data_IF_305541466661
#
_entry.id   IF_305541466661
#
_cell.length_a   1.000
_cell.length_b   1.000
_cell.length_c   1.000
_cell.angle_alpha   90.00
_cell.angle_beta   90.00
_cell.angle_gamma   90.00
#
_symmetry.space_group_name_H-M   'P 1'
#
loop_
_entity.id
_entity.type
_entity.pdbx_description
1 polymer ?
#
# COMPACT_ATOMS: atom_id res chain seq x y z
N UNK A 1 -13.24 24.39 -22.01
CA UNK A 1 -12.56 22.96 -22.52
C UNK A 1 -13.17 21.76 -21.48
N UNK A 2 -14.64 21.56 -21.88
CA UNK A 2 -14.95 20.77 -21.51
C UNK A 2 -13.84 19.40 -21.16
N UNK A 3 -13.36 19.14 -20.00
CA UNK A 3 -13.00 17.62 -20.08
C UNK A 3 -13.11 16.44 -20.03
N UNK A 4 -14.76 16.44 -19.40
CA UNK A 4 -15.20 15.70 -19.70
C UNK A 4 -17.07 15.35 -20.86
N UNK A 5 -16.71 15.11 -22.03
CA UNK A 5 -18.34 15.11 -22.90
C UNK A 5 -19.42 14.79 -22.41
N UNK A 6 -19.83 13.85 -21.26
CA UNK A 6 -20.67 12.83 -21.29
C UNK A 6 -21.29 13.25 -19.41
N UNK A 7 -20.49 14.59 -18.72
CA UNK A 7 -20.77 14.70 -17.60
C UNK A 7 -21.38 15.91 -17.29
N UNK A 8 -22.13 15.99 -16.74
CA UNK A 8 -22.62 17.59 -15.95
C UNK A 8 -21.39 18.37 -15.10
N UNK A 9 -20.41 19.22 -16.06
CA UNK A 9 -19.82 20.16 -15.20
C UNK A 9 -19.13 20.04 -13.91
N UNK A 10 -20.47 20.14 -13.26
CA UNK A 10 -20.92 20.16 -11.49
C UNK A 10 -20.43 19.11 -10.98
N UNK A 11 -20.90 17.86 -11.60
CA UNK A 11 -20.72 16.33 -11.28
C UNK A 11 -19.13 16.15 -11.90
N UNK A 12 -18.30 16.38 -13.12
CA UNK A 12 -17.03 15.89 -13.45
C UNK A 12 -15.99 16.58 -12.31
N UNK A 13 -16.19 18.20 -11.97
CA UNK A 13 -15.14 18.40 -10.92
C UNK A 13 -15.34 18.28 -9.86
N UNK A 14 -16.15 17.57 -9.37
CA UNK A 14 -16.24 16.84 -8.07
C UNK A 14 -15.42 15.45 -8.18
N UNK A 15 -15.98 14.59 -9.25
CA UNK A 15 -15.13 13.44 -9.58
C UNK A 15 -13.82 13.39 -9.81
N UNK A 16 -13.30 14.64 -10.80
CA UNK A 16 -12.00 14.87 -11.06
C UNK A 16 -11.11 15.16 -9.50
N UNK A 17 -11.89 15.81 -8.39
CA UNK A 17 -11.27 16.27 -7.50
C UNK A 17 -10.91 14.58 -6.43
N UNK A 18 -11.81 14.13 -6.51
CA UNK A 18 -11.88 12.46 -5.66
C UNK A 18 -10.92 11.55 -6.35
N UNK A 19 -10.70 11.46 -7.55
CA UNK A 19 -10.00 10.57 -8.40
C UNK A 19 -8.11 11.31 -8.07
N UNK A 20 -8.09 12.59 -8.09
CA UNK A 20 -7.01 12.84 -7.98
C UNK A 20 -6.32 12.97 -6.46
N UNK A 21 -7.39 12.69 -5.97
CA UNK A 21 -6.60 12.79 -4.07
C UNK A 21 -6.30 10.89 -4.45
N UNK A 22 -7.46 10.08 -4.44
CA UNK A 22 -7.37 8.59 -4.73
C UNK A 22 -5.70 7.59 -5.25
N UNK A 23 -5.13 9.14 -6.58
CA UNK A 23 -4.01 8.21 -7.05
C UNK A 23 -3.45 8.44 -6.53
N UNK A 24 -3.27 10.17 -5.73
CA UNK A 24 -1.91 10.89 -4.40
C UNK A 24 -1.60 9.84 -3.51
N UNK A 25 -3.12 9.28 -3.09
CA UNK A 25 -2.78 8.07 -1.81
C UNK A 25 -2.47 7.08 -2.33
N UNK A 26 -2.47 6.44 -3.33
CA UNK A 26 -2.44 5.08 -3.95
C UNK A 26 -0.77 4.98 -4.63
N UNK A 27 -0.07 6.34 -4.89
CA UNK A 27 1.54 6.81 -5.21
C UNK A 27 2.02 6.54 -4.11
N UNK A 28 1.55 6.58 -2.71
CA UNK A 28 2.30 6.84 -1.77
C UNK A 28 2.83 5.19 -1.60
N UNK A 29 4.25 5.16 -1.43
CA UNK A 29 5.43 4.25 -1.17
C UNK A 29 5.40 3.09 0.00
N UNK A 30 3.73 3.10 0.41
CA UNK A 30 3.74 2.17 1.19
C UNK A 30 2.68 0.62 1.33
N UNK A 31 2.95 -0.23 1.47
CA UNK A 31 2.32 -1.65 1.22
C UNK A 31 1.29 -1.56 1.89
N UNK A 32 -0.02 -1.82 1.79
CA UNK A 32 -0.27 -2.45 0.77
C UNK A 32 -0.97 -1.89 -0.51
N UNK A 33 -0.39 -0.48 -0.53
CA UNK A 33 -0.94 0.52 -1.84
C UNK A 33 -0.51 0.21 -2.98
N UNK A 34 -0.93 0.61 -3.98
CA UNK A 34 -0.17 0.10 -5.62
C UNK A 34 1.60 0.67 -5.65
N UNK A 35 1.40 1.93 -5.11
CA UNK A 35 2.93 2.57 -5.08
C UNK A 35 3.72 1.69 -4.09
N UNK A 36 3.37 1.37 -3.26
CA UNK A 36 3.84 0.39 -2.05
C UNK A 36 4.31 -1.31 -2.98
N UNK A 37 3.14 -1.53 -3.43
CA UNK A 37 3.70 -2.57 -4.31
C UNK A 37 4.49 -2.59 -5.39
N UNK A 38 4.28 -1.57 -6.09
CA UNK A 38 5.43 -1.03 -7.52
C UNK A 38 7.12 -0.61 -7.05
N UNK A 39 6.97 -0.03 -5.64
CA UNK A 39 8.16 -0.07 -5.05
C UNK A 39 8.94 -1.43 -4.59
N UNK A 40 8.25 -2.06 -3.72
CA UNK A 40 8.51 -3.67 -3.49
C UNK A 40 9.02 -4.28 -4.72
N UNK A 41 8.44 -4.28 -5.65
CA UNK A 41 8.90 -4.64 -6.85
C UNK A 41 10.06 -4.28 -7.52
N UNK A 42 10.60 -3.04 -7.83
CA UNK A 42 11.69 -2.50 -8.16
C UNK A 42 12.49 -2.93 -6.83
N UNK A 43 12.24 -2.60 -5.85
CA UNK A 43 13.50 -3.23 -4.64
C UNK A 43 13.84 -4.78 -4.93
N UNK A 44 12.97 -5.67 -5.03
CA UNK A 44 13.03 -6.69 -5.61
C UNK A 44 13.85 -7.38 -6.86
N UNK A 45 13.50 -6.56 -7.95
CA UNK A 45 14.49 -6.26 -8.80
C UNK A 45 15.93 -6.13 -8.89
N UNK A 46 16.20 -5.23 -7.94
CA UNK A 46 17.59 -4.60 -8.14
C UNK A 46 18.20 -5.74 -6.57
N UNK A 47 17.62 -5.96 -5.51
CA UNK A 47 17.81 -7.12 -4.41
C UNK A 47 16.75 -8.40 -3.74
N UNK A 48 17.15 -8.71 -5.02
CA UNK A 48 15.90 -10.45 -5.17
C UNK A 48 16.22 -11.19 -3.99
N UNK A 49 16.73 -10.46 -2.59
CA UNK A 49 16.83 -11.47 -1.32
C UNK A 49 15.13 -11.03 -0.35
N UNK A 50 14.86 -11.99 0.01
CA UNK A 50 14.08 -12.15 1.21
C UNK A 50 14.14 -11.14 2.45
N UNK A 51 15.42 -10.86 2.96
CA UNK A 51 15.77 -9.77 3.57
C UNK A 51 15.14 -7.89 3.88
N UNK A 52 15.32 -7.84 2.44
CA UNK A 52 14.78 -6.53 1.76
C UNK A 52 13.37 -6.69 1.63
N UNK A 53 12.40 -7.80 1.21
CA UNK A 53 11.36 -7.51 1.39
C UNK A 53 10.73 -7.52 2.66
N UNK A 54 11.15 -8.62 3.66
CA UNK A 54 11.21 -8.21 5.18
C UNK A 54 11.41 -6.76 5.89
N UNK A 55 12.72 -6.13 5.20
CA UNK A 55 12.28 -5.13 5.87
C UNK A 55 11.35 -3.91 5.06
N UNK A 56 11.13 -4.01 4.63
CA UNK A 56 10.25 -2.92 3.33
C UNK A 56 8.79 -3.43 4.30
N UNK A 57 8.28 -4.53 4.11
CA UNK A 57 7.01 -4.61 5.07
C UNK A 57 7.57 -3.80 6.35
N UNK A 58 8.57 -4.10 6.81
CA UNK A 58 8.73 -3.54 8.40
C UNK A 58 8.30 -2.17 8.93
N UNK A 59 8.65 -1.31 7.48
CA UNK A 59 8.90 0.30 7.71
C UNK A 59 7.04 0.78 6.93
N UNK A 60 6.58 -0.51 6.30
CA UNK A 60 5.24 -0.06 5.56
C UNK A 60 4.19 -0.56 6.81
N UNK A 61 4.54 -1.50 8.06
CA UNK A 61 4.09 -1.73 8.94
C UNK A 61 3.80 -0.51 9.91
N UNK A 62 4.89 0.20 10.50
CA UNK A 62 5.01 1.44 11.22
C UNK A 62 4.65 2.38 11.01
N UNK A 63 4.74 2.52 9.39
CA UNK A 63 4.27 4.09 8.56
C UNK A 63 2.47 3.71 9.03
N UNK A 64 1.96 2.43 8.49
CA UNK A 64 0.79 2.02 8.55
C UNK A 64 0.34 2.50 10.19
N UNK A 65 0.53 2.16 11.16
CA UNK A 65 0.26 2.01 12.33
C UNK A 65 0.41 3.53 13.33
N UNK A 66 1.22 4.07 13.05
CA UNK A 66 1.35 5.37 12.91
C UNK A 66 0.33 6.55 12.02
N UNK A 67 0.23 5.90 11.29
CA UNK A 67 -0.99 6.94 10.10
C UNK A 67 -2.54 6.43 11.25
N UNK A 68 -2.95 5.33 11.74
CA UNK A 68 -3.57 4.89 12.53
C UNK A 68 -3.82 5.05 13.78
N UNK A 69 -2.96 5.53 14.35
CA UNK A 69 -2.83 6.83 15.47
C UNK A 69 -2.92 8.23 15.68
N UNK A 70 -2.49 8.73 14.17
CA UNK A 70 -2.70 9.78 13.98
C UNK A 70 -3.99 10.60 13.62
N UNK A 71 -4.79 9.39 12.66
CA UNK A 71 -6.17 9.33 12.26
C UNK A 71 -7.42 9.01 13.40
N UNK A 72 -7.19 8.40 14.69
CA UNK A 72 -8.06 7.93 15.70
C UNK A 72 -7.97 9.50 16.81
N UNK A 73 -6.19 9.71 16.64
CA UNK A 73 -6.50 11.36 17.83
C UNK A 73 -7.13 12.13 17.06
N UNK A 74 -6.68 12.48 15.94
CA UNK A 74 -6.92 13.96 15.04
C UNK A 74 -8.62 14.05 14.66
N UNK A 75 -9.26 12.49 14.11
CA UNK A 75 -10.34 12.79 13.59
C UNK A 75 -11.35 11.47 14.01
N UNK A 76 -11.03 11.27 15.02
CA UNK A 76 -12.43 10.17 15.99
C UNK A 76 -13.89 10.12 15.39
N UNK A 77 -13.93 10.86 14.83
CA UNK A 77 -15.53 10.78 14.33
C UNK A 77 -15.77 10.10 12.78
N UNK A 78 -14.82 10.03 12.38
CA UNK A 78 -14.43 9.70 10.97
C UNK A 78 -14.51 7.51 10.86
N UNK A 79 -15.65 7.13 11.11
CA UNK A 79 -15.29 5.68 11.47
C UNK A 79 -15.23 5.05 9.79
N UNK A 80 -15.21 5.84 8.82
CA UNK A 80 -15.05 5.21 7.91
C UNK A 80 -13.03 5.49 7.20
N UNK A 81 -12.64 6.22 8.40
CA UNK A 81 -11.06 6.41 7.69
C UNK A 81 -10.52 5.28 8.85
N UNK A 82 -11.17 4.95 10.12
CA UNK A 82 -10.92 3.36 10.94
C UNK A 82 -11.07 2.44 10.56
N UNK A 83 -12.19 2.11 9.39
CA UNK A 83 -12.37 0.91 8.75
C UNK A 83 -11.60 0.81 7.72
N UNK A 84 -11.24 2.25 7.20
CA UNK A 84 -9.62 1.70 6.30
C UNK A 84 -8.40 1.81 6.74
N UNK A 85 -8.27 2.03 8.08
CA UNK A 85 -7.08 1.82 8.43
C UNK A 85 -7.28 0.53 8.84
N UNK A 86 -8.07 -0.15 9.53
CA UNK A 86 -8.09 -1.33 9.56
C UNK A 86 -7.95 -2.60 8.73
N UNK A 87 -8.32 -2.08 7.44
CA UNK A 87 -8.35 -3.03 6.04
C UNK A 87 -7.29 -2.90 5.78
N UNK A 88 -6.07 -2.16 5.93
CA UNK A 88 -4.62 -1.61 5.56
C UNK A 88 -4.38 -2.43 6.46
N UNK A 89 -4.23 -3.11 7.99
CA UNK A 89 -3.76 -3.40 8.67
C UNK A 89 -3.73 -5.03 8.71
N UNK A 90 -5.30 -5.35 8.32
CA UNK A 90 -5.18 -6.46 8.02
C UNK A 90 -4.72 -6.80 6.76
N UNK A 91 -4.16 -6.24 5.63
CA UNK A 91 -3.84 -6.66 4.41
C UNK A 91 -2.48 -6.70 4.99
N UNK A 92 -1.56 -5.73 5.50
CA UNK A 92 -0.51 -6.36 5.35
C UNK A 92 0.01 -7.18 6.90
N UNK A 93 -0.98 -7.57 7.79
CA UNK A 93 -0.36 -8.72 8.18
C UNK A 93 -0.80 -9.99 7.43
N UNK A 94 -1.54 -9.91 7.02
CA UNK A 94 -1.89 -11.14 5.35
C UNK A 94 -0.65 -11.58 4.79
N UNK A 95 -0.11 -9.92 4.46
CA UNK A 95 1.58 -10.19 3.44
C UNK A 95 2.64 -10.62 4.60
N UNK A 96 2.61 -10.17 5.67
CA UNK A 96 3.66 -10.27 6.71
C UNK A 96 3.44 -11.94 7.04
N UNK A 97 2.81 -12.46 7.15
CA UNK A 97 2.44 -13.99 7.08
C UNK A 97 2.88 -15.05 6.07
N UNK A 98 2.64 -13.91 4.97
CA UNK A 98 3.35 -14.08 3.63
C UNK A 98 4.32 -14.51 3.33
N UNK A 99 5.36 -14.05 4.01
CA UNK A 99 6.69 -13.97 3.67
C UNK A 99 7.58 -14.92 4.32
N UNK A 100 6.93 -15.92 5.16
CA UNK A 100 7.63 -17.18 5.42
C UNK A 100 7.71 -18.26 3.95
N UNK A 101 6.70 -17.80 3.58
CA UNK A 101 6.94 -19.01 2.55
C UNK A 101 7.64 -18.54 1.35
N UNK A 102 8.19 -17.06 1.20
CA UNK A 102 9.10 -16.27 0.10
C UNK A 102 10.53 -16.77 0.64
N UNK A 103 11.32 -16.91 2.07
CA UNK A 103 12.26 -17.36 2.45
C UNK A 103 12.00 -18.59 2.72
N UNK A 104 11.23 -19.44 2.80
CA UNK A 104 11.70 -21.00 2.45
C UNK A 104 11.62 -21.36 0.68
N UNK A 105 11.02 -20.62 -0.14
CA UNK A 105 11.39 -20.93 -1.61
C UNK A 105 12.55 -20.46 -1.46
N UNK A 106 13.00 -19.06 -1.20
CA UNK A 106 14.67 -18.94 -2.10
C UNK A 106 15.79 -19.57 -0.96
N UNK A 107 15.24 -20.30 0.10
CA UNK A 107 16.11 -21.24 0.42
C UNK A 107 16.30 -22.50 -0.30
N UNK A 108 15.03 -23.39 -1.08
CA UNK A 108 15.16 -24.48 -1.31
C UNK A 108 15.26 -24.47 -3.09
N UNK A 109 14.92 -23.60 -3.68
CA UNK A 109 14.66 -23.23 -5.20
C UNK A 109 15.98 -21.97 -5.63
N UNK A 110 16.68 -21.21 -4.35
CA UNK A 110 17.77 -20.57 -5.11
C UNK A 110 19.06 -21.24 -5.03
N UNK A 111 19.10 -21.43 -3.68
CA UNK A 111 20.37 -22.69 -3.10
C UNK A 111 20.43 -23.90 -4.44
N UNK A 112 19.54 -24.03 -5.38
CA UNK A 112 19.62 -25.37 -5.99
C UNK A 112 20.35 -25.00 -7.52
N UNK A 113 20.12 -23.53 -7.67
CA UNK A 113 20.40 -22.98 -8.85
C UNK A 113 21.74 -21.96 -9.15
N UNK A 114 22.20 -22.00 -7.96
CA UNK A 114 24.06 -21.76 -7.82
C UNK A 114 24.85 -22.80 -7.46
#
# INVERSE_FOLDING_TARGET
MAITPFLDPLVADLLLKIQLVLLAVNIIPIWPLDGGRIMMALILIIYPRARAYELYLTISLILILLTVIITFILLPKTLFLLVLSIFLLIKLISEWRYRKYRLAFEKHVMNRLT
#
